data_IF_021286778368
#
_entry.id   IF_021286778368
#
_cell.length_a   1.000
_cell.length_b   1.000
_cell.length_c   1.000
_cell.angle_alpha   90.00
_cell.angle_beta   90.00
_cell.angle_gamma   90.00
#
_symmetry.space_group_name_H-M   'P 1'
#
loop_
_entity.id
_entity.type
_entity.pdbx_description
1 polymer ?
#
# COMPACT_ATOMS: atom_id res chain seq x y z
N UNK A 1 -0.65 0.17 -0.33
CA UNK A 1 -1.44 -0.76 -0.85
C UNK A 1 -2.21 -1.35 -0.38
N UNK A 2 -2.92 -1.08 1.38
CA UNK A 2 -4.03 -1.46 1.87
C UNK A 2 -5.50 -0.20 1.48
N UNK A 3 -5.36 0.76 1.71
CA UNK A 3 -6.32 2.11 1.16
C UNK A 3 -6.59 1.55 -0.32
N UNK A 4 -5.25 0.87 -1.47
CA UNK A 4 -5.79 0.60 -2.85
C UNK A 4 -6.72 0.06 -2.60
N UNK A 5 -6.57 -1.67 -2.04
CA UNK A 5 -7.53 -2.41 -1.70
C UNK A 5 -8.70 -2.05 -1.50
N UNK A 6 -8.78 -1.16 -0.58
CA UNK A 6 -9.72 -0.90 0.01
C UNK A 6 -10.61 0.27 -0.81
N UNK A 7 -10.05 0.93 -1.47
CA UNK A 7 -11.08 1.97 -2.75
C UNK A 7 -11.30 0.95 -3.57
N UNK A 8 -11.14 -0.61 -4.31
CA UNK A 8 -11.40 -0.95 -5.54
C UNK A 8 -12.39 -1.98 -4.92
N UNK A 9 -13.40 -2.48 -5.56
CA UNK A 9 -14.94 -2.97 -5.45
C UNK A 9 -14.64 -3.96 -6.16
N UNK A 10 -13.16 -4.09 -7.08
CA UNK A 10 -13.02 -4.91 -8.41
C UNK A 10 -11.67 -6.09 -7.72
N UNK A 11 -11.48 -6.88 -8.51
CA UNK A 11 -10.00 -7.68 -8.59
C UNK A 11 -8.92 -6.96 -8.96
N UNK A 12 -7.95 -6.30 -8.02
CA UNK A 12 -7.27 -5.78 -8.28
C UNK A 12 -5.75 -6.06 -9.09
N UNK A 13 -5.36 -6.16 -9.74
CA UNK A 13 -3.85 -6.28 -10.56
C UNK A 13 -2.82 -6.17 -9.42
N UNK A 14 -1.82 -7.02 -9.85
CA UNK A 14 -0.93 -6.68 -8.72
C UNK A 14 0.19 -5.41 -9.94
N UNK A 15 -0.11 -5.66 -10.95
CA UNK A 15 0.73 -4.73 -12.20
C UNK A 15 0.27 -3.33 -11.76
N UNK A 16 -1.17 -3.24 -11.37
CA UNK A 16 -1.83 -1.73 -11.08
C UNK A 16 -1.36 -1.33 -9.91
N UNK A 17 -1.98 -2.69 -8.60
CA UNK A 17 -0.85 -2.23 -7.70
C UNK A 17 0.47 -1.47 -7.57
N UNK A 18 1.64 -2.32 -8.51
CA UNK A 18 3.16 -1.66 -8.59
C UNK A 18 3.23 -0.44 -9.15
N UNK A 19 2.41 -0.15 -10.57
CA UNK A 19 2.29 1.09 -10.14
C UNK A 19 1.93 2.27 -10.03
N UNK A 20 0.60 2.22 -9.00
CA UNK A 20 0.34 3.01 -8.29
C UNK A 20 1.28 3.42 -7.23
N UNK A 21 1.93 2.25 -6.49
CA UNK A 21 3.12 2.55 -5.22
C UNK A 21 4.01 3.28 -5.80
N UNK A 22 4.43 2.72 -6.85
CA UNK A 22 5.60 3.43 -7.89
C UNK A 22 5.08 5.00 -7.71
N UNK A 23 4.23 5.22 -8.35
CA UNK A 23 3.73 6.53 -8.74
C UNK A 23 3.30 7.67 -7.31
N UNK A 24 2.57 6.79 -6.18
CA UNK A 24 2.92 7.82 -5.14
C UNK A 24 3.95 8.12 -4.11
N UNK A 25 5.00 7.09 -4.76
CA UNK A 25 6.37 6.85 -3.70
C UNK A 25 7.21 8.08 -4.66
N UNK A 26 7.09 8.21 -5.86
CA UNK A 26 7.67 9.23 -6.41
C UNK A 26 6.98 10.39 -7.05
N UNK A 27 5.90 10.45 -6.70
CA UNK A 27 4.95 11.95 -6.58
C UNK A 27 5.18 12.32 -8.08
N UNK A 28 5.02 10.97 -9.21
CA UNK A 28 4.40 10.97 -10.69
C UNK A 28 2.97 10.58 -10.69
N UNK A 29 2.86 11.09 -12.08
CA UNK A 29 1.72 10.43 -12.90
C UNK A 29 2.04 8.70 -13.14
N UNK A 30 0.53 8.13 -12.89
CA UNK A 30 0.90 6.13 -12.90
C UNK A 30 0.94 6.12 -14.48
N UNK A 31 0.97 6.64 -15.42
CA UNK A 31 1.07 6.50 -16.57
C UNK A 31 2.67 6.50 -16.57
N UNK A 32 3.46 7.22 -16.16
CA UNK A 32 4.79 7.20 -16.11
C UNK A 32 5.69 6.25 -15.01
N UNK A 33 4.83 5.73 -13.88
CA UNK A 33 5.66 4.60 -12.90
C UNK A 33 6.30 3.60 -13.68
N UNK A 34 7.23 3.84 -14.44
CA UNK A 34 7.81 2.65 -15.11
C UNK A 34 9.10 2.61 -15.05
N UNK A 35 10.11 1.22 -15.40
CA UNK A 35 11.23 1.02 -15.60
C UNK A 35 11.47 0.22 -13.81
N UNK A 36 12.83 0.86 -13.79
CA UNK A 36 13.62 -0.26 -12.48
C UNK A 36 12.52 0.50 -11.19
N UNK A 37 12.28 1.62 -10.88
CA UNK A 37 11.06 1.56 -9.57
C UNK A 37 10.08 0.89 -9.59
N UNK A 38 9.38 0.75 -11.19
CA UNK A 38 8.11 -0.01 -10.80
C UNK A 38 8.47 -1.34 -10.68
N UNK A 39 9.76 -2.12 -11.45
CA UNK A 39 10.40 -3.14 -10.85
C UNK A 39 10.51 -3.83 -9.54
N UNK A 40 11.04 -2.88 -8.98
CA UNK A 40 11.20 -3.11 -7.60
C UNK A 40 9.97 -3.59 -6.76
N UNK A 41 9.06 -2.47 -6.91
CA UNK A 41 7.75 -2.64 -6.18
C UNK A 41 7.18 -3.65 -6.44
N UNK A 42 6.96 -4.08 -7.81
CA UNK A 42 6.61 -5.66 -8.48
C UNK A 42 6.83 -6.71 -7.58
N UNK A 43 8.69 -6.57 -7.39
CA UNK A 43 9.15 -7.71 -6.65
C UNK A 43 9.03 -7.66 -5.47
N UNK A 44 9.16 -6.44 -4.97
CA UNK A 44 8.66 -6.60 -3.53
C UNK A 44 7.33 -7.09 -3.28
N UNK A 45 6.40 -6.63 -3.86
CA UNK A 45 5.11 -7.34 -3.81
C UNK A 45 4.64 -8.54 -3.97
N UNK A 46 5.36 -9.26 -4.97
CA UNK A 46 5.08 -10.60 -5.17
C UNK A 46 5.91 -11.21 -4.50
N UNK A 47 7.03 -11.30 -4.32
CA UNK A 47 7.98 -11.82 -3.13
C UNK A 47 7.61 -12.19 -2.00
N UNK A 48 7.36 -11.11 -1.43
CA UNK A 48 6.52 -10.78 0.44
C UNK A 48 6.12 -10.10 0.60
N UNK A 49 5.28 -8.93 0.20
CA UNK A 49 4.34 -8.21 0.84
C UNK A 49 2.68 -8.86 0.90
N UNK A 50 2.34 -9.55 -0.65
CA UNK A 50 1.08 -10.29 -0.56
C UNK A 50 0.97 -11.32 -0.08
N UNK A 51 1.91 -12.20 0.14
CA UNK A 51 1.49 -13.77 0.76
C UNK A 51 1.74 -12.98 2.30
N UNK A 52 2.39 -12.28 2.95
CA UNK A 52 2.48 -11.58 4.37
C UNK A 52 0.67 -11.30 4.66
N UNK A 53 0.11 -10.69 4.28
CA UNK A 53 -0.80 -9.56 3.87
C UNK A 53 -1.60 -10.71 3.44
N UNK A 54 -1.86 -11.75 2.78
CA UNK A 54 -2.68 -13.13 2.39
C UNK A 54 -3.22 -13.85 3.63
N UNK A 55 -1.60 -14.08 4.78
CA UNK A 55 -1.76 -14.81 5.70
C UNK A 55 -2.32 -14.30 6.51
N UNK A 56 -2.20 -12.87 6.59
CA UNK A 56 -3.00 -12.43 7.69
C UNK A 56 -4.59 -12.16 7.40
N UNK A 57 -5.13 -12.65 6.50
CA UNK A 57 -6.31 -12.43 5.82
C UNK A 57 -6.89 -11.15 5.72
N UNK A 58 -5.76 -10.08 5.51
CA UNK A 58 -6.26 -8.71 5.04
C UNK A 58 -6.51 -8.56 3.72
N UNK A 59 -5.83 -8.73 2.61
CA UNK A 59 -6.37 -9.72 1.40
C UNK A 59 -6.27 -10.66 1.35
N UNK A 60 -6.96 -11.05 -0.23
CA UNK A 60 -7.25 -12.80 -0.93
C UNK A 60 -6.24 -11.93 -1.98
N UNK A 61 -4.88 -13.21 -2.27
CA UNK A 61 -4.15 -12.89 -3.59
C UNK A 61 -3.88 -14.31 -4.07
N UNK A 62 -4.18 -13.98 -5.61
CA UNK A 62 -4.73 -15.29 -6.51
C UNK A 62 -3.18 -15.02 -7.44
N UNK A 63 -2.12 -15.77 -7.03
CA UNK A 63 -0.62 -15.89 -7.72
C UNK A 63 -1.04 -16.83 -9.20
N UNK A 64 -1.65 -17.15 -9.41
CA UNK A 64 -1.75 -18.00 -10.77
C UNK A 64 -2.37 -16.39 -11.78
N UNK A 65 -3.21 -15.75 -11.11
CA UNK A 65 -4.13 -14.76 -11.69
C UNK A 65 -3.32 -13.10 -11.91
N UNK A 66 -2.44 -13.10 -10.86
CA UNK A 66 -1.70 -12.14 -10.30
C UNK A 66 -2.58 -10.68 -10.14
N UNK A 67 -3.68 -11.16 -8.98
CA UNK A 67 -4.46 -10.29 -8.52
C UNK A 67 -5.28 -10.54 -7.12
N UNK A 68 -5.06 -9.29 -6.93
CA UNK A 68 -5.64 -9.23 -5.28
C UNK A 68 -7.61 -8.36 -4.87
N UNK A 69 -7.66 -9.15 -3.72
CA UNK A 69 -9.10 -8.48 -3.51
C UNK A 69 -8.80 -8.00 -1.40
N UNK A 70 -10.52 -7.86 -1.60
CA UNK A 70 -10.09 -7.80 -0.33
C UNK A 70 -10.31 -8.90 0.71
N UNK A 71 -10.04 -9.12 1.86
CA UNK A 71 -9.59 -10.02 3.14
C UNK A 71 -10.36 -9.62 3.96
N UNK A 72 -10.88 -10.01 5.00
CA UNK A 72 -11.85 -10.36 6.27
C UNK A 72 -11.73 -9.20 6.95
N UNK A 73 -10.04 -8.78 6.86
CA UNK A 73 -9.41 -8.38 7.98
C UNK A 73 -9.20 -6.97 7.14
N UNK A 74 -9.43 -6.64 6.14
CA UNK A 74 -8.77 -5.25 5.75
C UNK A 74 -9.50 -3.96 6.10
N UNK A 75 -10.48 -3.84 6.96
CA UNK A 75 -11.43 -3.19 7.41
C UNK A 75 -10.52 -2.82 8.51
N UNK A 76 -10.24 -3.32 9.42
CA UNK A 76 -9.26 -3.67 10.74
C UNK A 76 -7.89 -2.81 10.25
N UNK A 77 -7.17 -3.67 9.44
CA UNK A 77 -5.99 -3.02 8.63
C UNK A 77 -5.93 -1.59 8.51
N UNK A 78 -6.48 -1.04 7.37
CA UNK A 78 -7.30 0.28 7.33
C UNK A 78 -7.41 0.89 8.42
N UNK A 79 -7.69 0.52 9.12
CA UNK A 79 -8.59 1.45 10.27
C UNK A 79 -6.90 1.38 11.19
N UNK A 80 -6.42 0.38 11.55
CA UNK A 80 -4.72 0.80 12.04
C UNK A 80 -4.02 1.59 11.26
N UNK A 81 -3.80 1.17 10.25
CA UNK A 81 -3.19 1.55 9.17
C UNK A 81 -3.36 3.64 9.20
N UNK A 82 -4.55 3.99 9.38
CA UNK A 82 -5.20 5.19 9.57
C UNK A 82 -4.99 6.25 10.62
N UNK A 83 -4.88 5.04 12.18
CA UNK A 83 -4.23 5.60 13.19
C UNK A 83 -2.93 6.19 13.43
N UNK A 84 -2.02 5.14 12.83
CA UNK A 84 -0.76 5.08 12.62
C UNK A 84 -0.47 6.15 12.08
N UNK A 85 -0.96 6.39 11.15
CA UNK A 85 -0.23 7.62 10.05
C UNK A 85 -1.27 9.05 11.26
N UNK A 86 -2.07 9.10 11.79
CA UNK A 86 -2.69 10.11 12.40
C UNK A 86 -1.53 10.35 13.99
N UNK A 87 -1.19 9.34 14.09
CA UNK A 87 -0.19 9.19 15.42
C UNK A 87 1.14 9.97 15.23
N UNK A 88 1.33 9.58 13.83
CA UNK A 88 3.08 9.90 13.68
C UNK A 88 3.01 11.21 12.86
N UNK A 89 2.25 11.87 12.41
CA UNK A 89 1.66 13.29 12.20
C UNK A 89 1.81 14.23 13.24
N UNK A 90 0.83 13.90 14.96
CA UNK A 90 1.12 14.70 15.81
C UNK A 90 2.32 14.61 16.42
N UNK A 91 3.02 13.74 16.41
CA UNK A 91 4.02 13.77 17.26
C UNK A 91 5.47 14.17 15.95
N UNK A 92 5.20 14.16 14.65
CA UNK A 92 6.49 15.19 14.01
C UNK A 92 5.75 16.42 14.74
N UNK A 93 4.66 16.96 14.70
CA UNK A 93 4.11 18.10 14.76
C UNK A 93 4.45 19.00 15.71
N UNK A 94 4.51 18.00 17.08
CA UNK A 94 4.81 18.28 18.13
C UNK A 94 6.76 18.82 18.33
N UNK A 95 7.37 17.75 17.38
CA UNK A 95 8.78 17.99 17.44
C UNK A 95 8.77 19.20 17.05
N UNK A 96 8.75 19.70 15.53
CA UNK A 96 8.93 20.36 14.74
C UNK A 96 8.27 22.24 15.68
N UNK A 97 7.41 22.49 16.92
CA UNK A 97 6.96 23.18 17.62
C UNK A 97 8.15 23.43 18.49
N UNK A 98 8.66 22.58 19.59
CA UNK A 98 9.98 22.50 19.77
C UNK A 98 10.66 23.14 19.85
N UNK A 99 11.31 23.12 18.56
CA UNK A 99 12.52 23.44 17.56
C UNK A 99 12.80 24.98 17.25
N UNK A 100 11.80 25.75 17.52
CA UNK A 100 11.80 27.14 17.77
C UNK A 100 11.74 27.90 18.43
N UNK A 101 12.65 27.91 19.13
CA UNK A 101 13.42 28.87 20.20
C UNK A 101 14.80 28.75 20.40
#
# INVERSE_FOLDING_TARGET
MIKLVAECDDDLSVRILAKEITAREQGIPSDRATGEPYRNVYNALSQTHLSTLSDANIIIYDSERQVVTAGSNLMIALLLSNLNETALQTLQSEEHASTDW
#
